data_IF_854116768711
#
_entry.id   IF_854116768711
#
_cell.length_a   1.000
_cell.length_b   1.000
_cell.length_c   1.000
_cell.angle_alpha   90.00
_cell.angle_beta   90.00
_cell.angle_gamma   90.00
#
_symmetry.space_group_name_H-M   'P 1'
#
loop_
_entity.id
_entity.type
_entity.pdbx_description
1 polymer ?
#
# COMPACT_ATOMS: atom_id res chain seq x y z
N UNK A 1 -4.02 1.15 -9.13
CA UNK A 1 -4.71 1.35 -8.34
C UNK A 1 -5.28 2.56 -7.49
N UNK A 2 -4.31 3.32 -7.83
CA UNK A 2 -4.22 4.84 -7.05
C UNK A 2 -4.24 5.73 -8.19
N UNK A 3 -5.09 6.69 -8.81
CA UNK A 3 -4.57 7.97 -9.49
C UNK A 3 -5.47 9.32 -9.34
N UNK A 4 -4.95 10.27 -10.30
CA UNK A 4 -5.83 11.93 -9.50
C UNK A 4 -6.51 11.41 -10.67
N UNK A 5 -8.05 12.56 -9.95
CA UNK A 5 -9.42 12.06 -10.85
C UNK A 5 -9.00 13.77 -11.50
N UNK A 6 -10.02 13.98 -12.18
CA UNK A 6 -10.14 15.74 -12.86
C UNK A 6 -9.65 16.91 -12.06
N UNK A 7 -10.14 16.62 -10.79
CA UNK A 7 -10.01 17.80 -9.86
C UNK A 7 -8.72 17.67 -8.98
N UNK A 8 -7.60 16.70 -9.55
CA UNK A 8 -6.79 16.84 -8.75
C UNK A 8 -6.73 15.33 -7.72
N UNK A 9 -7.91 15.38 -6.60
CA UNK A 9 -7.37 14.18 -5.35
C UNK A 9 -7.18 12.94 -6.10
N UNK A 10 -6.64 12.42 -4.85
CA UNK A 10 -6.64 10.51 -4.91
C UNK A 10 -7.67 9.93 -5.29
N UNK A 11 -7.94 9.66 -5.71
CA UNK A 11 -8.91 8.31 -6.05
C UNK A 11 -8.22 6.78 -5.79
N UNK A 12 -8.50 5.94 -5.18
CA UNK A 12 -8.13 4.50 -4.80
C UNK A 12 -9.26 3.21 -5.22
N UNK A 13 -8.76 2.47 -6.56
CA UNK A 13 -9.31 1.74 -6.74
C UNK A 13 -9.56 0.13 -5.49
N UNK A 14 -10.24 0.56 -5.02
CA UNK A 14 -10.13 -0.71 -3.63
C UNK A 14 -10.93 -1.64 -4.23
N UNK A 15 -11.72 -2.15 -4.75
CA UNK A 15 -11.99 -2.90 -5.75
C UNK A 15 -10.99 -3.80 -6.37
N UNK A 16 -10.60 -3.00 -7.11
CA UNK A 16 -9.08 -3.71 -7.84
C UNK A 16 -8.17 -4.52 -6.78
N UNK A 17 -7.75 -3.54 -5.89
CA UNK A 17 -6.89 -4.20 -4.71
C UNK A 17 -7.19 -5.14 -3.54
N UNK A 18 -8.42 -5.43 -3.47
CA UNK A 18 -9.53 -6.44 -2.95
C UNK A 18 -9.22 -7.60 -3.40
N UNK A 19 -9.40 -7.61 -4.97
CA UNK A 19 -9.06 -8.85 -6.26
C UNK A 19 -7.67 -9.53 -6.05
N UNK A 20 -6.48 -8.10 -6.29
CA UNK A 20 -5.27 -8.78 -6.32
C UNK A 20 -4.67 -9.16 -4.81
N UNK A 21 -5.52 -8.69 -3.33
CA UNK A 21 -4.97 -9.30 -2.18
C UNK A 21 -5.52 -10.95 -2.05
N UNK A 22 -7.00 -10.45 -2.71
CA UNK A 22 -7.38 -12.04 -2.66
C UNK A 22 -6.79 -13.48 -3.33
N UNK A 23 -6.18 -12.83 -4.54
CA UNK A 23 -5.14 -13.78 -5.11
C UNK A 23 -3.78 -14.33 -5.02
N UNK A 24 -3.54 -13.35 -3.61
CA UNK A 24 -2.28 -13.55 -3.12
C UNK A 24 -2.82 -14.61 -2.05
N UNK A 25 -3.78 -14.35 -1.11
CA UNK A 25 -3.90 -15.42 -0.14
C UNK A 25 -5.14 -16.43 -0.89
N UNK A 26 -5.35 -16.57 -1.96
CA UNK A 26 -5.65 -17.97 -2.31
C UNK A 26 -4.23 -19.19 -2.84
N UNK A 27 -3.51 -18.18 -2.52
CA UNK A 27 -2.18 -19.43 -2.76
C UNK A 27 -1.98 -20.06 -1.25
N UNK A 28 -2.44 -19.53 -0.21
CA UNK A 28 -1.91 -19.82 0.58
C UNK A 28 -2.83 -21.69 1.49
N UNK A 29 -1.97 -22.38 1.68
CA UNK A 29 -2.57 -23.39 2.57
C UNK A 29 -3.07 -23.75 3.52
N UNK A 30 -2.79 -23.00 4.70
CA UNK A 30 -3.32 -22.94 5.82
C UNK A 30 -3.63 -21.97 6.57
N UNK A 31 -3.56 -21.95 8.00
CA UNK A 31 -4.25 -20.27 8.45
C UNK A 31 -2.79 -19.33 9.08
N UNK A 32 -1.64 -20.52 9.42
CA UNK A 32 -0.35 -19.75 9.52
C UNK A 32 0.33 -19.03 8.50
N UNK A 33 0.16 -19.60 7.12
CA UNK A 33 0.62 -18.72 6.24
C UNK A 33 -0.43 -17.59 5.74
N UNK A 34 -1.33 -17.75 6.05
CA UNK A 34 -2.20 -16.10 5.62
C UNK A 34 -1.82 -15.41 6.83
N UNK A 35 -1.89 -15.62 7.94
CA UNK A 35 -1.19 -14.83 9.03
C UNK A 35 0.01 -14.01 8.66
N UNK A 36 1.10 -14.95 8.14
CA UNK A 36 2.17 -14.49 7.45
C UNK A 36 1.94 -13.57 6.56
N UNK A 37 1.48 -13.77 6.04
CA UNK A 37 1.19 -12.80 4.87
C UNK A 37 0.69 -11.62 5.39
N UNK A 38 -0.03 -11.62 5.86
CA UNK A 38 -0.92 -10.74 6.00
C UNK A 38 0.24 -9.51 6.89
N UNK A 39 0.97 -10.36 7.99
CA UNK A 39 1.87 -9.40 8.60
C UNK A 39 2.73 -8.75 7.33
N UNK A 40 3.76 -9.69 6.81
CA UNK A 40 4.43 -9.45 5.80
C UNK A 40 4.22 -8.32 4.84
N UNK A 41 2.64 -8.05 4.39
CA UNK A 41 1.85 -7.35 3.60
C UNK A 41 1.82 -5.83 4.29
N UNK A 42 1.34 -5.93 5.72
CA UNK A 42 1.88 -4.62 6.86
C UNK A 42 2.93 -4.03 7.09
N UNK A 43 4.03 -4.79 6.80
CA UNK A 43 5.50 -4.17 7.44
C UNK A 43 5.67 -3.90 6.06
N UNK A 44 5.43 -4.28 5.01
CA UNK A 44 5.88 -3.94 3.48
C UNK A 44 5.52 -1.94 3.76
N UNK A 45 4.06 -2.54 3.73
CA UNK A 45 3.47 -0.61 3.57
C UNK A 45 3.83 0.08 4.60
N UNK A 46 3.91 -0.13 5.88
CA UNK A 46 4.96 0.82 7.00
C UNK A 46 5.92 1.05 6.76
N UNK A 47 7.05 0.36 6.33
CA UNK A 47 8.62 0.59 5.80
C UNK A 47 7.95 1.72 4.59
N UNK A 48 7.66 1.12 3.59
CA UNK A 48 7.23 1.54 2.26
C UNK A 48 6.69 3.71 2.66
N UNK A 49 5.66 3.40 3.46
CA UNK A 49 4.93 5.09 3.88
C UNK A 49 6.33 5.98 4.61
N UNK A 50 6.89 5.29 5.44
CA UNK A 50 7.68 5.77 6.20
C UNK A 50 9.10 6.41 4.89
N UNK A 51 9.45 5.57 4.35
CA UNK A 51 10.23 6.32 3.37
C UNK A 51 9.48 7.38 2.60
N UNK A 52 8.64 7.58 1.90
CA UNK A 52 7.44 8.41 1.13
C UNK A 52 7.53 9.67 1.90
N UNK A 53 7.54 9.34 3.29
CA UNK A 53 6.77 10.59 4.34
C UNK A 53 8.37 11.48 4.72
N UNK A 54 9.52 10.38 5.09
CA UNK A 54 10.67 11.33 4.70
C UNK A 54 11.30 12.42 3.47
N UNK A 55 10.71 11.39 2.30
CA UNK A 55 11.09 11.96 0.34
C UNK A 55 10.33 13.94 1.05
N UNK A 56 9.03 13.41 1.20
CA UNK A 56 8.08 14.45 1.27
C UNK A 56 8.31 15.43 2.26
N UNK A 57 8.94 15.21 3.12
CA UNK A 57 9.58 16.37 4.63
C UNK A 57 10.91 17.21 3.93
N UNK A 58 11.60 16.21 2.94
CA UNK A 58 13.10 17.15 2.77
C UNK A 58 12.84 17.67 1.37
N UNK A 59 11.45 17.46 0.77
CA UNK A 59 11.28 18.33 -0.58
C UNK A 59 10.72 19.65 0.06
N UNK A 60 9.93 19.40 0.86
CA UNK A 60 8.75 20.67 1.50
C UNK A 60 10.17 21.33 2.12
N UNK A 61 11.18 21.10 2.56
CA UNK A 61 12.03 22.22 3.70
C UNK A 61 12.56 22.12 2.79
N UNK A 62 12.55 22.06 1.51
CA UNK A 62 13.52 22.35 0.09
C UNK A 62 13.13 23.62 -0.55
N UNK A 63 12.11 23.54 -0.35
CA UNK A 63 11.29 24.49 -1.19
C UNK A 63 10.66 26.35 -0.26
N UNK A 64 10.98 26.18 1.13
CA UNK A 64 11.25 27.53 1.61
C UNK A 64 12.66 27.78 1.60
#
# INVERSE_FOLDING_TARGET
MLKRNEKGNLNFDSLGFELFVGGLFDKCKNVQELEWLEERMVEIIEITEETYEEELEVENASTD
#
